data_IF_506862982967
#
_entry.id   IF_506862982967
#
_cell.length_a   1.000
_cell.length_b   1.000
_cell.length_c   1.000
_cell.angle_alpha   90.00
_cell.angle_beta   90.00
_cell.angle_gamma   90.00
#
_symmetry.space_group_name_H-M   'P 1'
#
loop_
_entity.id
_entity.type
_entity.pdbx_description
1 polymer ?
#
# COMPACT_ATOMS: atom_id res chain seq x y z
N UNK A 1 -13.31 13.25 12.73
CA UNK A 1 -12.29 12.94 11.80
C UNK A 1 -11.30 13.07 11.94
N UNK A 2 -10.78 11.85 11.63
CA UNK A 2 -8.81 11.62 11.69
C UNK A 2 -8.14 13.04 11.03
N UNK A 3 -7.03 12.87 12.26
CA UNK A 3 -6.28 14.57 12.28
C UNK A 3 -5.58 14.50 10.98
N UNK A 4 -5.53 15.31 10.43
CA UNK A 4 -4.90 14.87 8.93
C UNK A 4 -3.53 14.93 8.94
N UNK A 5 -2.69 14.86 10.09
CA UNK A 5 -1.30 14.47 10.22
C UNK A 5 -1.27 13.20 10.05
N UNK A 6 -2.57 12.53 11.21
CA UNK A 6 -2.35 10.66 10.61
C UNK A 6 -2.36 10.54 10.11
N UNK A 7 -2.98 10.86 8.95
CA UNK A 7 -3.57 10.67 7.76
C UNK A 7 -1.85 10.37 6.82
N UNK A 8 -1.19 11.21 6.73
CA UNK A 8 -0.18 11.93 6.01
C UNK A 8 1.09 10.61 6.39
N UNK A 9 1.06 10.70 7.94
CA UNK A 9 1.90 9.38 8.18
C UNK A 9 1.63 8.12 7.82
N UNK A 10 0.24 7.87 7.72
CA UNK A 10 -0.29 6.50 7.41
C UNK A 10 0.30 6.24 6.78
N UNK A 11 0.27 7.43 4.85
CA UNK A 11 0.33 7.47 3.84
C UNK A 11 2.02 7.45 3.30
N UNK A 12 3.13 8.15 4.09
CA UNK A 12 4.57 7.53 4.04
C UNK A 12 4.78 6.28 4.48
N UNK A 13 3.95 5.44 5.56
CA UNK A 13 4.40 4.44 6.38
C UNK A 13 3.76 3.14 5.65
N UNK A 14 2.46 3.73 4.54
CA UNK A 14 2.72 2.20 3.63
C UNK A 14 3.27 2.27 2.12
N UNK A 15 3.41 3.51 1.41
CA UNK A 15 4.77 3.52 0.31
C UNK A 15 5.64 3.17 0.81
N UNK A 16 6.15 3.53 2.40
CA UNK A 16 7.92 2.80 2.79
C UNK A 16 8.03 1.18 3.15
N UNK A 17 6.21 0.61 3.55
CA UNK A 17 5.91 -0.77 3.46
C UNK A 17 6.03 -1.78 2.12
N UNK A 18 5.53 -0.90 1.12
CA UNK A 18 5.16 -0.86 0.10
C UNK A 18 6.81 -1.25 -0.69
N UNK A 19 7.53 0.12 -0.48
CA UNK A 19 9.16 -0.29 -1.30
C UNK A 19 9.43 -1.42 -0.60
N UNK A 20 9.67 -1.51 0.76
CA UNK A 20 10.20 -2.53 1.37
C UNK A 20 10.05 -4.00 1.04
N UNK A 21 8.81 -4.28 1.07
CA UNK A 21 8.05 -5.32 0.25
C UNK A 21 8.30 -5.51 -1.07
N UNK A 22 8.10 -4.63 -2.06
CA UNK A 22 8.25 -4.59 -3.31
C UNK A 22 9.73 -4.95 -3.73
N UNK A 23 10.51 -6.09 -3.19
CA UNK A 23 11.74 -6.63 -3.36
C UNK A 23 11.52 -7.18 -5.31
N UNK A 24 12.02 -6.63 -5.95
CA UNK A 24 12.79 -6.50 -7.16
C UNK A 24 11.66 -7.50 -7.90
N UNK A 25 11.04 -8.97 -7.42
CA UNK A 25 10.58 -9.57 -8.48
C UNK A 25 8.75 -9.15 -8.15
N UNK A 26 8.61 -8.14 -9.15
CA UNK A 26 7.53 -8.04 -9.93
C UNK A 26 6.62 -9.18 -10.79
N UNK A 27 7.81 -10.39 -10.93
CA UNK A 27 6.97 -11.19 -11.38
C UNK A 27 6.10 -12.18 -11.02
N UNK A 28 5.95 -12.11 -9.91
CA UNK A 28 5.44 -12.74 -9.40
C UNK A 28 4.09 -12.09 -8.76
N UNK A 29 3.03 -11.63 -9.82
CA UNK A 29 2.63 -10.29 -9.33
C UNK A 29 0.55 -11.08 -8.40
N UNK A 30 1.11 -11.81 -8.57
CA UNK A 30 -0.46 -12.67 -7.43
C UNK A 30 -0.07 -12.60 -5.93
N UNK A 31 1.34 -13.49 -5.36
CA UNK A 31 1.82 -13.40 -4.29
C UNK A 31 2.18 -12.22 -3.56
N UNK A 32 2.98 -11.45 -3.96
CA UNK A 32 3.08 -10.03 -3.80
C UNK A 32 2.14 -8.75 -3.48
N UNK A 33 1.17 -8.97 -4.10
CA UNK A 33 -0.68 -8.48 -4.28
C UNK A 33 -1.14 -9.24 -2.95
N UNK A 34 -0.90 -10.20 -2.90
CA UNK A 34 -1.62 -10.69 -1.92
C UNK A 34 -1.03 -10.60 -0.25
N UNK A 35 0.36 -10.19 0.03
CA UNK A 35 1.22 -9.98 0.97
C UNK A 35 0.75 -8.16 1.01
N UNK A 36 1.09 -7.35 -0.25
CA UNK A 36 0.67 -6.35 0.17
C UNK A 36 -0.89 -6.06 0.71
N UNK A 37 -2.03 -7.18 0.23
CA UNK A 37 -3.21 -6.40 1.10
C UNK A 37 -2.97 -6.43 2.19
N UNK A 38 -2.63 -7.61 2.98
CA UNK A 38 -2.44 -8.37 4.04
C UNK A 38 -1.73 -6.90 5.24
N UNK A 39 -0.79 -6.35 4.80
CA UNK A 39 0.13 -5.25 5.06
C UNK A 39 -0.96 -4.16 5.33
N UNK A 40 -1.18 -3.78 4.07
CA UNK A 40 -2.25 -2.35 4.13
C UNK A 40 -3.36 -2.85 4.95
N UNK A 41 -4.29 -3.84 4.86
CA UNK A 41 -5.14 -4.09 6.04
C UNK A 41 -4.99 -3.88 7.48
N UNK A 42 -4.09 -4.39 7.92
CA UNK A 42 -3.39 -4.49 9.50
C UNK A 42 -2.68 -2.94 9.70
N UNK A 43 -2.61 -2.35 8.04
CA UNK A 43 -2.11 -1.16 8.96
C UNK A 43 -3.31 0.19 8.99
N UNK A 44 -4.20 -0.49 8.40
CA UNK A 44 -5.69 0.91 8.38
C UNK A 44 -6.36 -0.15 10.17
N UNK A 45 -6.24 -0.92 10.15
CA UNK A 45 -6.78 -1.15 11.10
C UNK A 45 -6.10 -0.69 12.46
N UNK A 46 -4.78 -1.04 12.55
CA UNK A 46 -4.04 -0.04 13.40
C UNK A 46 -4.06 1.49 13.80
N UNK A 47 -4.37 2.04 12.85
CA UNK A 47 -4.79 3.93 12.79
C UNK A 47 -6.11 3.98 12.93
N UNK A 48 -7.33 2.92 13.12
CA UNK A 48 -8.58 2.95 13.41
C UNK A 48 -9.63 3.35 12.04
N UNK A 49 -9.03 2.84 10.73
CA UNK A 49 -9.46 3.11 10.02
C UNK A 49 -10.78 2.31 9.57
N UNK A 50 -12.35 3.31 9.22
CA UNK A 50 -13.59 2.17 9.33
C UNK A 50 -13.44 1.20 8.44
N UNK A 51 -13.75 -0.10 8.62
CA UNK A 51 -14.10 -1.70 7.59
C UNK A 51 -14.58 -0.63 6.64
N UNK A 52 -15.48 -0.26 6.35
CA UNK A 52 -16.40 0.12 5.28
C UNK A 52 -15.23 0.68 4.03
N UNK A 53 -14.42 1.68 4.29
CA UNK A 53 -13.25 2.21 3.74
C UNK A 53 -12.21 1.74 3.76
N UNK A 54 -11.82 0.74 4.41
CA UNK A 54 -10.63 0.02 4.59
C UNK A 54 -10.48 -0.70 2.70
N UNK A 55 -11.66 -1.28 2.13
CA UNK A 55 -11.21 -1.84 0.90
C UNK A 55 -10.88 -0.46 -0.33
N UNK A 56 -11.55 0.18 0.14
CA UNK A 56 -11.14 1.29 -0.88
C UNK A 56 -10.03 2.31 -1.18
N UNK A 57 -9.56 2.11 0.47
CA UNK A 57 -8.16 2.22 0.41
C UNK A 57 -7.02 1.64 0.22
N UNK A 58 -7.58 0.37 0.46
CA UNK A 58 -6.21 -1.11 0.26
C UNK A 58 -6.42 -0.91 -1.30
N UNK A 59 -7.31 -0.72 -2.61
CA UNK A 59 -7.10 -0.89 -3.87
C UNK A 59 -6.66 -0.08 -4.16
N UNK A 60 -6.76 1.70 -3.96
CA UNK A 60 -5.85 2.73 -4.04
C UNK A 60 -4.60 2.61 -3.57
N UNK A 61 -4.31 1.87 -2.48
CA UNK A 61 -2.48 1.87 -2.20
C UNK A 61 -2.02 1.02 -3.27
N UNK A 62 -2.64 0.01 -3.40
CA UNK A 62 -2.32 -1.04 -4.44
C UNK A 62 -1.91 -0.46 -5.58
N UNK A 63 -3.21 0.32 -6.20
CA UNK A 63 -3.08 0.58 -7.68
C UNK A 63 -1.66 1.41 -7.92
N UNK A 64 -1.62 2.23 -6.57
CA UNK A 64 -0.38 3.51 -6.49
C UNK A 64 0.75 2.92 -6.72
N UNK A 65 1.11 1.52 -5.65
CA UNK A 65 2.05 0.53 -5.48
C UNK A 65 2.33 0.24 -7.02
N UNK A 66 1.17 -0.25 -8.16
CA UNK A 66 1.51 -0.85 -8.92
C UNK A 66 2.00 -0.04 -9.90
N UNK A 67 1.43 1.58 -10.12
CA UNK A 67 2.11 2.84 -10.98
C UNK A 67 3.54 2.78 -10.43
N UNK A 68 3.89 2.89 -9.44
CA UNK A 68 5.32 2.98 -8.86
C UNK A 68 6.07 1.55 -9.37
N UNK A 69 5.63 1.30 -9.22
CA UNK A 69 6.87 -0.29 -9.67
C UNK A 69 6.21 -0.65 -11.45
N UNK A 70 5.18 0.10 -12.09
CA UNK A 70 5.80 0.19 -13.22
C UNK A 70 6.45 1.52 -13.90
N UNK A 71 6.38 1.86 -13.72
CA UNK A 71 7.36 3.28 -13.54
C UNK A 71 9.14 2.99 -13.43
N UNK A 72 9.69 2.24 -12.11
CA UNK A 72 10.88 1.79 -12.58
C UNK A 72 11.57 1.06 -12.81
N UNK A 73 10.34 0.34 -13.33
CA UNK A 73 10.67 -0.86 -14.73
C UNK A 73 11.02 -0.05 -16.09
N UNK A 74 10.35 1.20 -16.17
CA UNK A 74 10.76 1.87 -17.34
C UNK A 74 11.96 2.34 -17.40
N UNK A 75 12.66 2.65 -16.21
CA UNK A 75 13.91 3.42 -16.15
C UNK A 75 15.04 2.50 -16.29
N UNK A 76 15.48 1.15 -16.63
CA UNK A 76 16.43 0.34 -16.93
C UNK A 76 16.32 -0.22 -18.22
#
# INVERSE_FOLDING_TARGET
>A
LMQHDKLRELAVVLTERVKQNASIDWTIKESVRAKLKVIIKRTLRQYGYPPDMQKLATETVLKQAELIANEFTVEA
#
